data_IF_209348226342
#
_entry.id   IF_209348226342
#
_cell.length_a   1.000
_cell.length_b   1.000
_cell.length_c   1.000
_cell.angle_alpha   90.00
_cell.angle_beta   90.00
_cell.angle_gamma   90.00
#
_symmetry.space_group_name_H-M   'P 1'
#
loop_
_entity.id
_entity.type
_entity.pdbx_description
1 polymer ?
#
# COMPACT_ATOMS: atom_id res chain seq x y z
N UNK A 1 19.31 -27.03 -5.50
CA UNK A 1 18.56 -25.34 -5.21
C UNK A 1 17.75 -25.58 -3.47
N UNK A 2 18.71 -25.17 -2.99
CA UNK A 2 18.37 -25.01 -0.98
C UNK A 2 18.56 -23.88 -0.47
N UNK A 3 19.83 -23.61 -0.51
CA UNK A 3 20.06 -22.59 0.03
C UNK A 3 19.70 -21.08 -0.24
N UNK A 4 19.58 -20.74 -1.27
CA UNK A 4 19.03 -19.51 -1.44
C UNK A 4 17.64 -19.18 -1.63
N UNK A 5 16.97 -20.52 -1.97
CA UNK A 5 15.64 -20.06 -1.74
C UNK A 5 15.19 -19.90 -0.22
N UNK A 6 15.96 -20.97 0.05
CA UNK A 6 15.60 -20.89 1.85
C UNK A 6 15.68 -19.89 2.38
N UNK A 7 16.92 -18.96 2.26
CA UNK A 7 16.86 -17.49 2.80
C UNK A 7 15.97 -16.36 2.00
N UNK A 8 15.46 -16.46 0.88
CA UNK A 8 14.18 -15.71 0.47
C UNK A 8 13.24 -16.24 1.24
N UNK A 9 12.75 -17.59 1.29
CA UNK A 9 11.34 -18.16 2.07
C UNK A 9 11.61 -16.83 3.44
N UNK A 10 12.67 -17.39 4.06
CA UNK A 10 12.95 -17.20 6.08
C UNK A 10 12.97 -15.71 6.06
N UNK A 11 13.42 -15.23 4.86
CA UNK A 11 12.82 -13.43 4.85
C UNK A 11 11.45 -12.70 4.77
N UNK A 12 10.93 -13.85 4.24
CA UNK A 12 9.28 -13.80 3.80
C UNK A 12 8.78 -13.59 5.24
N UNK A 13 8.87 -15.20 5.36
CA UNK A 13 8.24 -15.15 6.76
C UNK A 13 8.35 -14.34 7.68
N UNK A 14 9.57 -13.61 8.48
CA UNK A 14 10.26 -12.70 9.13
C UNK A 14 9.25 -11.49 8.83
N UNK A 15 8.95 -11.01 8.02
CA UNK A 15 8.16 -9.88 7.24
C UNK A 15 6.99 -9.75 7.51
N UNK A 16 6.57 -11.02 7.59
CA UNK A 16 4.84 -11.52 7.54
C UNK A 16 4.84 -11.49 9.19
N UNK A 17 5.42 -12.25 9.44
CA UNK A 17 5.68 -12.24 11.64
C UNK A 17 5.49 -10.59 11.68
N UNK A 18 6.07 -10.32 11.46
CA UNK A 18 6.33 -7.97 11.75
C UNK A 18 5.11 -7.54 11.44
N UNK A 19 4.42 -8.06 10.36
CA UNK A 19 3.35 -7.19 9.43
C UNK A 19 2.24 -8.12 10.57
N UNK A 20 2.10 -9.57 10.82
CA UNK A 20 1.29 -9.41 11.96
C UNK A 20 1.06 -9.27 12.87
N UNK A 21 2.34 -8.80 13.46
CA UNK A 21 2.39 -8.21 15.03
C UNK A 21 2.27 -6.80 14.92
N UNK A 22 2.32 -6.35 13.97
CA UNK A 22 2.05 -4.52 13.78
C UNK A 22 0.32 -4.45 13.56
N UNK A 23 -0.02 -5.29 12.88
CA UNK A 23 -1.43 -5.54 12.55
C UNK A 23 -2.05 -5.53 13.94
N UNK A 24 -1.56 -6.70 14.80
CA UNK A 24 -2.17 -7.21 16.31
C UNK A 24 -1.94 -6.12 17.34
N UNK A 25 -0.73 -5.38 16.93
CA UNK A 25 -0.48 -4.26 18.13
C UNK A 25 -2.07 -3.32 17.58
N UNK A 26 -1.76 -2.78 16.80
CA UNK A 26 -2.60 -1.62 16.36
C UNK A 26 -4.14 -1.59 16.53
N UNK A 27 -4.86 -3.05 16.36
CA UNK A 27 -5.78 -3.73 16.45
C UNK A 27 -6.38 -4.11 18.47
N UNK A 28 -4.85 -4.39 18.91
CA UNK A 28 -5.19 -4.51 20.15
C UNK A 28 -5.12 -2.92 21.29
N UNK A 29 -4.43 -1.92 20.58
CA UNK A 29 -4.60 -0.76 21.12
C UNK A 29 -5.82 -0.45 20.65
N UNK A 30 -6.67 -0.38 19.64
CA UNK A 30 -7.36 0.19 19.55
C UNK A 30 -9.16 -0.32 20.41
N UNK A 31 -8.72 -1.68 20.69
CA UNK A 31 -9.54 -2.41 22.02
C UNK A 31 -9.27 -1.65 23.55
N UNK A 32 -7.89 -1.40 24.28
CA UNK A 32 -7.84 -0.22 24.82
C UNK A 32 -8.32 0.85 24.84
N UNK A 33 -8.20 1.60 23.94
CA UNK A 33 -8.69 2.89 23.59
C UNK A 33 -10.43 3.11 23.80
N UNK A 34 -10.78 1.97 23.10
CA UNK A 34 -12.50 2.14 23.54
C UNK A 34 -12.70 1.84 25.12
N UNK A 35 -12.05 1.37 25.95
CA UNK A 35 -12.47 1.22 27.74
C UNK A 35 -12.54 2.20 27.94
N UNK A 36 -12.20 3.32 27.73
CA UNK A 36 -12.15 4.87 28.52
C UNK A 36 -13.45 4.74 28.96
N UNK A 37 -13.62 4.64 30.13
CA UNK A 37 -14.68 4.94 30.64
C UNK A 37 -15.22 6.77 30.48
N UNK A 38 -16.25 6.44 29.38
CA UNK A 38 -16.72 7.75 28.99
C UNK A 38 -17.16 8.61 30.43
N UNK A 39 -16.26 9.50 30.91
CA UNK A 39 -17.28 10.60 32.24
C UNK A 39 -18.00 11.24 31.37
N UNK A 40 -19.30 10.86 31.44
CA UNK A 40 -20.28 11.42 31.42
C UNK A 40 -20.13 12.61 32.55
N UNK A 41 -19.78 13.82 32.13
CA UNK A 41 -20.39 14.77 32.26
C UNK A 41 -21.61 14.92 32.44
N UNK A 42 -22.48 14.77 33.97
CA UNK A 42 -24.07 15.28 33.97
C UNK A 42 -23.79 16.46 33.88
N UNK A 43 -24.23 16.95 33.14
CA UNK A 43 -24.45 18.73 33.06
C UNK A 43 -26.04 18.57 33.74
N UNK A 44 -25.53 18.95 34.86
CA UNK A 44 -27.51 18.87 35.79
C UNK A 44 -27.81 20.58 35.41
N UNK A 45 -28.56 20.67 34.78
CA UNK A 45 -29.55 21.80 34.14
C UNK A 45 -30.56 21.83 35.64
N UNK A 46 -29.64 23.34 36.19
CA UNK A 46 -30.31 23.70 37.32
C UNK A 46 -31.85 24.19 37.54
N UNK A 47 -33.18 23.61 37.50
CA UNK A 47 -34.01 24.19 37.67
C UNK A 47 -34.58 25.22 38.20
N UNK A 48 -33.65 26.15 38.35
CA UNK A 48 -33.81 27.58 39.25
C UNK A 48 -33.79 28.54 38.51
N UNK A 49 -34.95 29.02 37.20
CA UNK A 49 -35.15 30.14 36.31
C UNK A 49 -36.48 30.03 36.42
N UNK A 50 -37.03 30.76 37.68
CA UNK A 50 -38.59 31.45 37.62
C UNK A 50 -38.93 32.36 36.62
N UNK A 51 -39.80 32.13 36.05
CA UNK A 51 -41.52 32.84 35.41
C UNK A 51 -41.27 33.38 34.64
N UNK A 52 -39.69 34.40 34.06
CA UNK A 52 -40.28 35.19 33.28
C UNK A 52 -39.24 35.48 32.09
N UNK A 53 -39.39 34.01 31.61
CA UNK A 53 -38.07 33.18 30.19
C UNK A 53 -39.24 32.96 29.01
N UNK A 54 -40.97 32.75 29.04
CA UNK A 54 -41.55 32.00 27.80
C UNK A 54 -40.45 32.98 26.50
N UNK A 55 -40.31 33.32 26.05
CA UNK A 55 -39.73 33.98 25.17
C UNK A 55 -38.16 33.44 24.94
N UNK A 56 -37.11 33.19 25.49
CA UNK A 56 -36.16 33.10 25.68
C UNK A 56 -36.04 30.80 25.71
N UNK A 57 -36.69 30.66 26.47
CA UNK A 57 -37.03 29.26 26.03
C UNK A 57 -37.21 28.86 24.21
N UNK A 58 -37.87 29.20 23.69
CA UNK A 58 -38.20 29.26 22.48
C UNK A 58 -36.87 29.32 21.43
N UNK A 59 -36.20 29.90 21.73
CA UNK A 59 -34.74 30.08 21.06
C UNK A 59 -34.15 28.99 21.58
N UNK A 60 -34.29 28.75 23.01
CA UNK A 60 -32.92 28.00 23.58
C UNK A 60 -33.36 26.67 23.43
N UNK A 61 -34.86 26.21 23.01
CA UNK A 61 -35.42 24.56 22.61
C UNK A 61 -35.24 24.36 21.36
N UNK A 62 -34.61 25.52 20.15
CA UNK A 62 -34.34 25.27 18.72
C UNK A 62 -32.82 24.44 18.60
N UNK A 63 -32.05 24.83 19.97
CA UNK A 63 -31.13 24.00 19.52
C UNK A 63 -30.23 23.25 20.41
N UNK A 64 -31.30 22.31 21.39
CA UNK A 64 -31.51 21.05 21.67
C UNK A 64 -32.10 20.16 20.60
N UNK A 65 -31.45 20.57 19.21
CA UNK A 65 -31.13 19.31 17.97
C UNK A 65 -30.39 18.32 18.97
N UNK A 66 -31.26 17.31 19.70
CA UNK A 66 -30.94 15.76 19.83
C UNK A 66 -29.57 15.87 19.38
N UNK A 67 -28.67 15.99 20.39
CA UNK A 67 -27.40 15.34 20.35
C UNK A 67 -27.76 13.65 21.37
N UNK A 68 -28.54 13.26 19.97
CA UNK A 68 -28.38 11.71 19.81
C UNK A 68 -26.78 11.67 20.24
N UNK A 69 -26.16 10.95 21.27
CA UNK A 69 -24.86 10.38 21.32
C UNK A 69 -24.88 9.03 20.56
N UNK A 70 -24.02 9.54 19.11
CA UNK A 70 -24.38 8.08 18.34
C UNK A 70 -23.31 7.56 18.98
N UNK A 71 -24.40 6.33 19.64
CA UNK A 71 -23.69 5.27 20.58
C UNK A 71 -22.30 4.58 19.66
N UNK A 72 -21.19 4.49 20.51
CA UNK A 72 -19.96 4.24 20.34
C UNK A 72 -19.71 3.75 18.68
N UNK A 73 -19.32 4.41 17.89
CA UNK A 73 -19.51 4.40 16.60
C UNK A 73 -18.49 2.64 16.62
N UNK A 74 -19.20 1.74 15.99
CA UNK A 74 -18.10 0.42 15.53
C UNK A 74 -17.32 0.83 14.51
N UNK A 75 -15.60 0.77 14.68
CA UNK A 75 -15.14 1.45 13.69
C UNK A 75 -15.38 0.08 12.85
N UNK A 76 -15.70 0.73 11.65
CA UNK A 76 -16.43 0.25 10.27
C UNK A 76 -14.48 0.21 9.10
N UNK A 77 -14.32 -1.06 8.71
CA UNK A 77 -13.00 -1.59 8.36
C UNK A 77 -13.74 -2.11 6.86
N UNK A 78 -13.08 -0.63 5.77
CA UNK A 78 -13.40 -1.18 4.31
C UNK A 78 -12.55 -1.98 3.91
N UNK A 79 -12.99 -3.13 3.04
CA UNK A 79 -12.13 -4.27 2.46
C UNK A 79 -10.76 -3.35 1.78
N UNK A 80 -11.39 -1.95 0.91
CA UNK A 80 -10.48 -1.38 0.72
C UNK A 80 -8.68 -1.15 1.05
N UNK A 81 -8.99 -1.11 2.60
CA UNK A 81 -7.87 -0.85 3.24
C UNK A 81 -7.59 -2.18 3.25
N UNK A 82 -7.97 -3.34 3.45
CA UNK A 82 -7.15 -4.39 3.46
C UNK A 82 -6.43 -4.59 2.46
N UNK A 83 -7.05 -4.24 1.02
CA UNK A 83 -6.06 -4.43 0.16
C UNK A 83 -4.98 -3.34 0.00
N UNK A 84 -5.29 -2.60 0.27
CA UNK A 84 -3.96 -1.43 0.47
C UNK A 84 -2.72 -1.86 1.52
N UNK A 85 -2.95 -2.69 2.98
CA UNK A 85 -2.05 -3.14 3.21
C UNK A 85 -1.41 -4.18 2.90
N UNK A 86 -2.64 -5.37 2.33
CA UNK A 86 -1.78 -6.33 1.42
C UNK A 86 -1.24 -5.82 0.24
N UNK A 87 -1.67 -4.40 -0.63
CA UNK A 87 -0.91 -4.24 -1.62
C UNK A 87 0.51 -3.80 -1.42
N UNK A 88 0.98 -2.85 -0.28
CA UNK A 88 2.01 -2.29 0.46
C UNK A 88 3.20 -3.21 0.51
N UNK A 89 2.91 -4.14 1.21
CA UNK A 89 3.33 -5.51 2.10
C UNK A 89 3.97 -6.47 0.68
N UNK A 90 2.96 -6.65 -0.49
CA UNK A 90 3.74 -7.19 -1.73
C UNK A 90 4.51 -6.65 -2.44
N UNK A 91 4.27 -4.93 -2.10
CA UNK A 91 4.93 -4.59 -3.26
C UNK A 91 6.75 -3.98 -2.00
N UNK A 92 7.03 -4.06 -1.25
CA UNK A 92 7.91 -4.60 -0.27
C UNK A 92 8.86 -6.05 -0.91
N UNK A 93 7.83 -7.00 -0.87
CA UNK A 93 8.11 -8.43 -1.67
C UNK A 93 9.22 -7.79 -2.86
N UNK A 94 8.24 -7.04 -3.91
CA UNK A 94 8.28 -7.05 -5.44
C UNK A 94 9.60 -6.56 -5.17
N UNK A 95 9.95 -5.66 -4.42
CA UNK A 95 11.26 -4.79 -4.55
C UNK A 95 12.78 -5.74 -4.21
N UNK A 96 12.09 -6.60 -3.44
CA UNK A 96 13.30 -8.15 -3.16
C UNK A 96 13.84 -8.88 -4.05
N UNK A 97 12.39 -9.27 -4.94
CA UNK A 97 12.69 -10.13 -6.10
C UNK A 97 13.01 -8.76 -7.65
N UNK A 98 12.71 -7.96 -7.30
CA UNK A 98 13.22 -7.02 -8.87
C UNK A 98 14.39 -6.97 -9.02
N UNK A 99 15.56 -7.85 -8.21
CA UNK A 99 16.85 -7.26 -8.62
C UNK A 99 17.29 -9.04 -8.88
N UNK A 100 16.38 -9.77 -9.61
CA UNK A 100 16.43 -11.32 -10.06
C UNK A 100 17.26 -10.93 -10.97
N UNK A 101 17.33 -10.23 -12.16
CA UNK A 101 17.97 -10.23 -13.28
C UNK A 101 19.68 -10.15 -12.92
N UNK A 102 19.91 -8.78 -12.58
CA UNK A 102 21.12 -8.21 -11.74
C UNK A 102 21.75 -9.45 -11.64
N UNK A 103 21.08 -10.23 -10.17
CA UNK A 103 22.01 -11.51 -9.83
C UNK A 103 22.30 -12.75 -10.72
N UNK A 104 21.32 -12.94 -11.98
CA UNK A 104 21.92 -13.71 -12.56
C UNK A 104 22.92 -13.39 -13.63
N UNK A 105 23.32 -11.87 -14.08
CA UNK A 105 24.27 -11.41 -14.36
C UNK A 105 25.51 -11.53 -13.92
N UNK A 106 25.26 -11.61 -12.40
CA UNK A 106 26.82 -12.19 -11.78
C UNK A 106 27.31 -13.49 -12.06
N UNK A 107 26.42 -14.17 -12.71
CA UNK A 107 27.62 -15.83 -13.47
C UNK A 107 27.07 -15.90 -15.16
N UNK A 108 27.29 -14.51 -15.59
CA UNK A 108 26.50 -14.25 -17.27
C UNK A 108 27.83 -15.44 -18.07
N UNK A 109 29.00 -15.44 -17.57
CA UNK A 109 29.76 -16.40 -18.22
C UNK A 109 29.05 -17.93 -18.46
N UNK A 110 29.17 -18.30 -16.99
CA UNK A 110 28.33 -19.80 -16.65
C UNK A 110 27.35 -20.46 -17.83
N UNK A 111 26.32 -18.80 -18.16
CA UNK A 111 24.67 -19.23 -17.69
C UNK A 111 25.16 -19.22 -19.70
N UNK A 112 25.80 -18.29 -20.19
CA UNK A 112 26.20 -18.27 -21.87
C UNK A 112 26.67 -19.46 -22.01
N UNK A 113 27.25 -20.23 -21.63
CA UNK A 113 27.88 -21.42 -22.26
C UNK A 113 27.32 -22.43 -22.32
N UNK A 114 26.32 -22.62 -21.17
CA UNK A 114 25.97 -24.02 -20.85
C UNK A 114 23.99 -24.10 -21.29
N UNK A 115 23.60 -23.37 -21.45
CA UNK A 115 22.08 -23.06 -21.79
C UNK A 115 21.56 -22.36 -23.35
N UNK A 116 21.75 -23.29 -24.30
CA UNK A 116 21.14 -22.62 -25.80
C UNK A 116 19.86 -21.68 -26.21
N UNK A 117 19.20 -21.38 -24.97
CA UNK A 117 18.23 -21.11 -25.16
C UNK A 117 18.00 -19.14 -25.18
N UNK A 118 17.05 -18.54 -25.89
CA UNK A 118 16.83 -17.53 -26.19
C UNK A 118 16.73 -16.91 -24.79
N UNK A 119 17.40 -15.58 -24.29
CA UNK A 119 18.00 -14.97 -22.62
C UNK A 119 16.79 -14.37 -22.81
N UNK A 120 15.92 -13.71 -23.50
CA UNK A 120 14.59 -13.20 -23.48
C UNK A 120 13.43 -14.23 -23.24
N UNK A 121 13.37 -15.17 -23.20
CA UNK A 121 12.59 -16.47 -22.89
C UNK A 121 13.25 -16.49 -21.26
N UNK A 122 13.96 -16.63 -21.18
CA UNK A 122 14.55 -16.95 -20.00
C UNK A 122 14.07 -16.12 -19.08
N UNK A 123 14.48 -14.26 -19.11
CA UNK A 123 14.34 -13.38 -18.42
C UNK A 123 12.83 -13.47 -18.34
N UNK A 124 12.44 -13.55 -19.37
CA UNK A 124 10.63 -13.91 -19.36
C UNK A 124 9.75 -14.48 -18.12
N UNK A 125 10.86 -15.99 -18.23
CA UNK A 125 10.46 -16.66 -16.83
C UNK A 125 10.47 -16.78 -15.51
N UNK A 126 11.19 -15.52 -15.68
CA UNK A 126 12.15 -15.31 -14.05
C UNK A 126 11.61 -14.27 -13.73
N UNK A 127 11.34 -13.16 -14.04
CA UNK A 127 9.63 -12.45 -13.87
C UNK A 127 8.62 -12.64 -13.75
N UNK A 128 8.03 -13.59 -14.54
CA UNK A 128 7.16 -14.14 -14.30
C UNK A 128 6.77 -14.85 -13.35
N UNK A 129 7.94 -15.70 -12.22
CA UNK A 129 8.64 -16.29 -11.34
C UNK A 129 7.95 -15.17 -10.30
N UNK A 130 8.78 -13.82 -10.34
CA UNK A 130 8.91 -12.80 -9.35
C UNK A 130 7.37 -12.37 -9.14
N UNK A 131 6.64 -12.18 -9.97
CA UNK A 131 5.35 -11.51 -10.31
C UNK A 131 4.34 -12.64 -9.84
N UNK A 132 4.32 -13.43 -10.02
CA UNK A 132 3.90 -14.45 -9.28
C UNK A 132 4.03 -15.13 -8.05
N UNK A 133 5.34 -14.49 -7.02
CA UNK A 133 6.05 -14.73 -5.96
C UNK A 133 5.45 -13.36 -4.92
N UNK A 134 4.79 -11.92 -6.31
CA UNK A 134 4.35 -10.67 -5.54
C UNK A 134 3.57 -10.92 -5.08
N UNK A 135 2.37 -11.77 -6.07
CA UNK A 135 0.73 -12.13 -6.08
C UNK A 135 0.93 -12.82 -4.66
N UNK A 136 1.58 -14.13 -4.71
CA UNK A 136 1.07 -14.87 -3.26
C UNK A 136 1.76 -14.11 -1.92
N UNK A 137 2.19 -12.97 -2.06
CA UNK A 137 2.75 -12.37 -1.01
C UNK A 137 1.43 -11.44 -0.50
N UNK A 138 0.57 -11.09 -1.74
CA UNK A 138 -0.62 -9.84 -1.79
C UNK A 138 -1.47 -11.06 -0.86
N UNK A 139 -1.67 -11.89 -1.60
CA UNK A 139 -2.57 -13.50 -1.43
C UNK A 139 -2.93 -13.71 0.23
N UNK A 140 -1.02 -13.98 0.53
CA UNK A 140 -1.43 -14.42 2.14
C UNK A 140 -1.17 -12.93 3.22
N UNK A 141 -1.01 -11.99 2.70
CA UNK A 141 -1.06 -11.07 3.43
C UNK A 141 -2.36 -10.77 3.82
N UNK A 142 -3.71 -10.79 3.02
CA UNK A 142 -4.65 -10.61 2.91
C UNK A 142 -5.36 -11.80 3.55
N UNK A 143 -5.25 -12.67 3.28
CA UNK A 143 -5.75 -13.63 4.33
C UNK A 143 -5.32 -13.80 5.75
N UNK A 144 -4.07 -13.34 6.08
CA UNK A 144 -3.45 -13.15 8.10
C UNK A 144 -4.13 -11.84 8.49
N UNK A 145 -4.39 -10.86 7.31
CA UNK A 145 -5.13 -9.63 7.96
C UNK A 145 -6.74 -9.93 8.46
N UNK A 146 -7.11 -11.11 7.50
CA UNK A 146 -8.46 -11.13 7.97
C UNK A 146 -9.05 -12.49 9.14
N UNK A 147 -7.49 -13.17 9.00
CA UNK A 147 -7.80 -14.14 10.19
C UNK A 147 -6.64 -13.55 11.05
N UNK A 148 -6.41 -12.44 11.19
CA UNK A 148 -6.43 -11.50 12.59
C UNK A 148 -7.71 -10.94 13.11
N UNK A 149 -8.43 -10.19 11.84
CA UNK A 149 -9.64 -9.28 12.64
C UNK A 149 -10.42 -10.80 12.88
N UNK A 150 -10.42 -11.89 12.41
CA UNK A 150 -11.64 -13.25 13.05
C UNK A 150 -10.92 -12.96 14.43
N UNK A 151 -10.07 -13.62 14.59
CA UNK A 151 -9.49 -13.68 15.94
C UNK A 151 -9.67 -12.45 16.89
N UNK A 152 -9.53 -11.20 16.06
CA UNK A 152 -10.27 -9.97 17.08
C UNK A 152 -11.70 -10.34 17.00
N UNK A 153 -12.19 -11.00 16.24
CA UNK A 153 -13.99 -10.74 16.56
C UNK A 153 -14.13 -9.40 16.14
N UNK A 154 -13.67 -8.83 14.96
CA UNK A 154 -13.80 -7.58 14.52
C UNK A 154 -14.23 -8.03 12.68
N UNK A 155 -14.47 -9.35 12.52
CA UNK A 155 -14.93 -9.60 11.00
C UNK A 155 -16.59 -9.07 10.89
N UNK A 156 -17.16 -9.10 11.36
CA UNK A 156 -18.46 -8.09 11.74
C UNK A 156 -18.56 -6.93 11.49
N UNK A 157 -17.40 -5.90 10.98
CA UNK A 157 -17.52 -4.62 11.37
C UNK A 157 -16.16 -4.48 9.65
N UNK A 158 -16.28 -5.70 8.97
CA UNK A 158 -15.83 -5.23 7.73
C UNK A 158 -16.93 -5.05 6.63
N UNK A 159 -17.33 -3.95 5.62
CA UNK A 159 -18.40 -4.01 4.58
C UNK A 159 -17.33 -3.60 3.18
N UNK A 160 -17.98 -4.28 2.19
CA UNK A 160 -17.73 -3.90 1.12
C UNK A 160 -17.77 -2.43 0.64
N UNK A 161 -16.82 -1.62 0.18
CA UNK A 161 -17.43 -0.38 0.00
C UNK A 161 -17.50 0.09 -1.48
N UNK A 162 -17.98 1.24 -2.14
CA UNK A 162 -18.18 0.97 -3.63
C UNK A 162 -17.14 1.17 -4.44
N UNK A 163 -16.25 1.20 -3.80
CA UNK A 163 -14.85 1.15 -4.98
C UNK A 163 -14.22 -0.16 -4.62
N UNK A 164 -14.34 -1.07 -3.91
CA UNK A 164 -13.94 -2.04 -3.19
C UNK A 164 -12.84 -3.42 -4.21
N UNK A 165 -13.54 -3.28 -5.47
CA UNK A 165 -13.31 -4.12 -6.79
C UNK A 165 -11.97 -3.48 -7.43
N UNK A 166 -12.38 -2.06 -7.87
CA UNK A 166 -11.29 -1.04 -7.95
C UNK A 166 -9.50 -1.29 -7.31
N UNK A 167 -10.28 -1.27 -6.49
CA UNK A 167 -8.69 -0.87 -5.37
C UNK A 167 -8.02 -2.11 -4.97
N UNK A 168 -9.36 -3.36 -5.28
CA UNK A 168 -8.28 -4.63 -5.23
C UNK A 168 -7.35 -4.75 -7.07
N UNK A 169 -7.59 -4.42 -7.52
CA UNK A 169 -7.22 -4.28 -9.24
C UNK A 169 -5.56 -3.50 -8.80
N UNK A 170 -6.32 -2.32 -8.53
CA UNK A 170 -4.99 -1.19 -7.95
C UNK A 170 -3.77 -1.70 -7.05
N UNK A 171 -4.16 -2.29 -5.73
CA UNK A 171 -3.17 -2.95 -4.84
C UNK A 171 -2.63 -4.22 -5.58
N UNK A 172 -3.09 -4.96 -6.43
CA UNK A 172 -3.08 -6.09 -7.03
C UNK A 172 -1.93 -5.28 -8.06
N UNK A 173 -2.27 -4.99 -8.62
CA UNK A 173 -1.08 -4.32 -9.74
C UNK A 173 0.06 -3.34 -9.32
N UNK A 174 -0.30 -2.66 -8.38
CA UNK A 174 0.78 -2.11 -7.36
C UNK A 174 2.05 -2.40 -7.24
N UNK A 175 2.13 -3.46 -6.98
CA UNK A 175 3.43 -4.50 -6.66
C UNK A 175 4.45 -5.04 -8.26
N UNK A 176 2.94 -5.01 -8.59
CA UNK A 176 3.60 -5.64 -10.55
C UNK A 176 4.54 -4.11 -10.91
N UNK A 177 3.59 -2.65 -10.76
CA UNK A 177 4.54 -1.78 -11.30
C UNK A 177 5.37 -1.58 -10.78
N UNK A 178 5.82 -1.80 -9.45
CA UNK A 178 7.36 -1.55 -8.91
C UNK A 178 8.12 -2.44 -9.00
N UNK A 179 7.94 -3.77 -9.27
CA UNK A 179 8.67 -5.18 -9.62
C UNK A 179 9.07 -4.66 -11.15
N UNK A 180 8.55 -4.29 -11.97
CA UNK A 180 8.80 -4.00 -13.25
C UNK A 180 9.78 -2.72 -13.50
N UNK A 181 9.35 -1.56 -12.60
CA UNK A 181 10.10 -0.67 -12.12
C UNK A 181 11.90 -0.87 -11.80
N UNK A 182 11.66 -1.35 -10.67
CA UNK A 182 13.36 -2.16 -9.96
C UNK A 182 13.75 -3.02 -11.10
N UNK A 183 13.14 -3.94 -11.56
CA UNK A 183 13.99 -4.58 -12.61
C UNK A 183 14.57 -3.76 -14.23
N UNK A 184 13.81 -2.56 -14.48
CA UNK A 184 14.06 -1.63 -14.99
C UNK A 184 15.41 -1.07 -14.54
N UNK A 185 15.80 -0.43 -13.30
CA UNK A 185 16.14 0.50 -12.83
C UNK A 185 17.29 -0.85 -12.64
N UNK A 186 17.63 -2.42 -12.35
CA UNK A 186 19.09 -2.55 -12.14
C UNK A 186 19.48 -3.79 -13.00
N UNK A 187 18.34 -4.32 -14.27
CA UNK A 187 18.59 -5.12 -15.18
C UNK A 187 19.92 -5.01 -16.01
N UNK A 188 20.84 -3.89 -15.97
CA UNK A 188 22.20 -3.84 -16.48
C UNK A 188 23.21 -3.75 -15.12
N UNK A 189 23.13 -3.75 -14.04
CA UNK A 189 23.59 -3.54 -12.97
C UNK A 189 24.48 -4.91 -12.83
N UNK A 190 25.55 -4.89 -12.06
CA UNK A 190 26.55 -6.06 -11.68
C UNK A 190 26.62 -5.94 -10.27
N UNK A 191 26.74 -6.28 -8.94
CA UNK A 191 26.66 -6.64 -7.77
C UNK A 191 25.84 -5.41 -6.96
N UNK A 192 25.39 -4.28 -7.31
CA UNK A 192 24.48 -3.02 -6.99
C UNK A 192 23.31 -3.08 -7.13
N UNK A 193 22.75 -4.31 -7.39
CA UNK A 193 21.42 -3.73 -7.76
C UNK A 193 20.57 -3.73 -5.90
N UNK A 194 21.19 -4.33 -5.11
CA UNK A 194 20.78 -4.51 -3.76
C UNK A 194 20.15 -2.79 -3.25
N UNK A 195 21.56 -2.19 -3.39
CA UNK A 195 22.04 -0.72 -3.43
C UNK A 195 20.95 0.09 -4.33
N UNK A 196 20.63 -0.45 -5.27
CA UNK A 196 19.63 0.32 -6.34
C UNK A 196 18.00 0.69 -6.00
N UNK A 197 18.40 -0.99 -5.56
CA UNK A 197 16.39 -1.56 -5.21
C UNK A 197 16.06 -0.63 -3.62
N UNK A 198 16.79 -0.44 -2.83
CA UNK A 198 16.93 0.20 -1.53
C UNK A 198 17.12 1.47 -1.94
N UNK A 199 17.85 2.48 -2.78
CA UNK A 199 17.89 3.79 -3.11
C UNK A 199 16.44 3.75 -3.74
N UNK A 200 16.12 3.43 -4.55
CA UNK A 200 14.87 3.19 -4.92
C UNK A 200 13.34 3.68 -4.15
N UNK A 201 13.75 2.64 -3.09
CA UNK A 201 12.61 3.17 -1.68
C UNK A 201 12.89 4.56 -1.34
N UNK A 202 14.12 4.60 -0.97
CA UNK A 202 14.02 6.25 -0.48
C UNK A 202 13.54 7.20 -1.04
N UNK A 203 13.93 6.95 -2.38
CA UNK A 203 13.60 8.18 -3.10
C UNK A 203 12.47 8.22 -3.57
N UNK A 204 11.23 7.25 -3.62
CA UNK A 204 10.45 7.24 -3.56
C UNK A 204 9.45 7.60 -2.78
N UNK A 205 9.77 7.62 -1.73
CA UNK A 205 9.23 7.97 -0.22
C UNK A 205 9.09 9.36 0.02
N UNK A 206 11.03 9.93 -0.28
CA UNK A 206 11.54 11.02 -0.30
C UNK A 206 10.29 12.16 -1.34
N UNK A 207 10.28 11.55 -2.27
CA UNK A 207 9.65 12.12 -3.10
C UNK A 207 8.33 12.57 -3.54
N UNK A 208 7.45 11.53 -2.22
CA UNK A 208 6.01 11.78 -1.55
C UNK A 208 6.25 12.89 -0.62
N UNK A 209 6.93 12.46 0.20
CA UNK A 209 7.09 13.88 1.34
C UNK A 209 7.17 14.68 0.56
N UNK A 210 8.31 15.03 -0.42
CA UNK A 210 8.38 16.64 -1.18
C UNK A 210 7.19 17.05 -1.78
N UNK A 211 5.96 15.75 -2.12
CA UNK A 211 5.10 16.60 -3.17
C UNK A 211 4.00 17.07 -1.86
N UNK A 212 4.22 16.96 -0.67
CA UNK A 212 3.54 17.18 0.44
C UNK A 212 3.90 18.76 1.24
N UNK A 213 5.19 18.63 0.74
CA UNK A 213 6.09 20.11 1.09
C UNK A 213 5.23 21.54 0.76
N UNK A 214 5.08 22.66 1.07
CA UNK A 214 5.68 23.84 0.78
C UNK A 214 6.75 24.21 -0.21
N UNK A 215 6.41 23.59 -1.27
CA UNK A 215 7.72 24.16 -2.34
C UNK A 215 7.38 25.39 -3.18
N UNK A 216 8.05 26.23 -3.92
CA UNK A 216 7.99 26.53 -4.96
C UNK A 216 7.21 26.07 -6.39
N UNK A 217 6.69 26.86 -6.95
CA UNK A 217 5.32 26.35 -7.96
C UNK A 217 6.41 25.35 -8.88
N UNK A 218 7.62 26.35 -9.31
CA UNK A 218 8.43 25.18 -10.44
C UNK A 218 8.78 23.75 -10.02
N UNK A 219 9.50 23.90 -8.28
CA UNK A 219 9.96 22.43 -7.54
C UNK A 219 8.98 21.38 -7.30
N UNK A 220 7.24 22.60 -7.21
CA UNK A 220 6.51 21.29 -6.89
C UNK A 220 5.86 20.74 -8.18
N UNK A 221 5.78 20.96 -9.29
CA UNK A 221 5.78 21.02 -10.66
C UNK A 221 6.77 19.53 -11.42
N UNK A 222 7.92 19.93 -10.68
CA UNK A 222 8.85 19.01 -11.07
C UNK A 222 9.18 17.57 -10.00
N UNK A 223 8.62 17.85 -8.86
CA UNK A 223 8.33 16.74 -7.74
C UNK A 223 7.35 16.43 -8.33
N UNK A 224 5.89 16.54 -9.16
CA UNK A 224 4.64 15.89 -9.14
C UNK A 224 5.19 15.34 -10.50
N UNK A 225 5.87 15.65 -11.61
CA UNK A 225 6.31 15.07 -12.74
C UNK A 225 7.11 13.56 -12.77
N UNK A 226 8.22 13.79 -11.36
CA UNK A 226 8.16 12.45 -11.35
C UNK A 226 8.06 11.69 -10.37
N UNK A 227 6.89 11.66 -9.51
CA UNK A 227 5.80 11.33 -8.91
C UNK A 227 4.72 10.18 -9.76
N UNK A 228 4.85 11.05 -11.55
CA UNK A 228 4.06 10.05 -11.87
C UNK A 228 4.05 9.02 -12.50
N UNK A 229 5.88 9.07 -12.03
CA UNK A 229 6.22 7.52 -12.48
C UNK A 229 6.89 6.92 -11.41
N UNK A 230 6.28 7.44 -10.03
CA UNK A 230 6.50 6.55 -8.75
C UNK A 230 5.32 5.79 -8.32
N UNK A 231 5.61 4.20 -8.73
CA UNK A 231 4.27 3.51 -8.14
C UNK A 231 3.46 3.64 -6.81
N UNK A 232 4.37 4.23 -5.82
CA UNK A 232 3.57 4.36 -4.63
C UNK A 232 3.07 5.41 -4.57
N UNK A 233 2.69 6.57 -5.65
CA UNK A 233 2.12 7.63 -5.81
C UNK A 233 0.67 7.38 -5.83
N UNK A 234 0.51 6.37 -6.60
CA UNK A 234 -0.72 5.22 -6.78
C UNK A 234 -1.56 4.35 -5.39
N UNK A 235 -1.07 4.80 -4.70
CA UNK A 235 -0.89 3.91 -2.96
C UNK A 235 -1.96 4.80 -2.14
N UNK A 236 -2.31 6.13 -2.17
CA UNK A 236 -2.46 7.07 -0.86
C UNK A 236 -4.00 6.86 -1.78
N UNK A 237 -4.87 7.09 0.07
CA UNK A 237 -6.15 7.60 -0.28
C UNK A 237 -6.47 9.22 -0.14
N UNK A 238 -7.42 9.88 -0.43
CA UNK A 238 -7.77 11.07 -0.24
C UNK A 238 -9.39 11.42 0.50
N UNK A 239 -9.41 11.66 1.55
CA UNK A 239 -10.57 11.52 2.00
C UNK A 239 -11.27 12.57 1.69
N UNK A 240 -12.68 12.36 1.22
CA UNK A 240 -13.31 13.94 0.62
C UNK A 240 -14.09 14.51 1.96
N UNK A 241 -14.93 15.77 1.55
CA UNK A 241 -15.34 15.94 2.47
C UNK A 241 -16.29 15.82 3.14
N UNK A 242 -17.23 14.10 3.03
CA UNK A 242 -17.79 13.82 3.77
C UNK A 242 -17.17 12.08 4.58
N UNK A 243 -15.79 12.22 4.36
CA UNK A 243 -14.92 11.69 5.28
C UNK A 243 -15.00 10.08 4.38
N UNK A 244 -15.60 10.29 3.21
CA UNK A 244 -15.48 9.24 2.35
C UNK A 244 -13.62 8.86 1.77
N UNK A 245 -13.27 7.39 1.75
CA UNK A 245 -11.84 7.71 0.83
C UNK A 245 -12.13 7.65 -0.01
N UNK A 246 -11.46 8.69 -0.68
CA UNK A 246 -11.52 8.66 -2.87
C UNK A 246 -10.12 8.31 -3.16
N UNK A 247 -9.88 7.83 -4.49
CA UNK A 247 -8.71 7.99 -5.46
C UNK A 247 -7.48 9.47 -4.84
N UNK A 248 -5.92 9.37 -5.20
CA UNK A 248 -5.50 9.92 -4.36
C UNK A 248 -4.43 11.23 -5.63
N UNK A 249 -5.19 11.18 -6.74
CA UNK A 249 -4.63 12.29 -7.91
C UNK A 249 -5.46 12.05 -8.79
N UNK A 250 -5.81 10.67 -9.44
CA UNK A 250 -6.87 10.75 -10.81
C UNK A 250 -8.02 10.33 -10.69
N UNK A 251 -9.25 10.04 -11.38
CA UNK A 251 -9.96 9.06 -11.53
C UNK A 251 -9.27 7.87 -10.94
N UNK A 252 -10.08 6.62 -10.36
CA UNK A 252 -9.34 5.54 -10.18
C UNK A 252 -8.82 4.50 -11.11
N UNK A 253 -9.73 4.35 -12.21
CA UNK A 253 -9.69 3.83 -13.41
C UNK A 253 -8.24 4.47 -14.42
N UNK A 254 -7.77 5.70 -14.09
CA UNK A 254 -6.35 6.21 -14.63
C UNK A 254 -5.16 5.78 -13.98
N UNK A 255 -5.44 5.58 -12.69
CA UNK A 255 -4.43 5.11 -11.23
C UNK A 255 -4.30 3.68 -11.71
N UNK A 256 -5.19 2.86 -12.11
CA UNK A 256 -4.63 1.31 -12.45
C UNK A 256 -3.98 1.27 -13.84
N UNK A 257 -4.70 2.29 -14.76
CA UNK A 257 -4.25 2.14 -16.30
C UNK A 257 -2.33 2.81 -15.89
N UNK A 258 -2.48 3.69 -15.26
CA UNK A 258 -0.90 4.02 -15.28
C UNK A 258 -0.02 3.35 -14.48
N UNK A 259 -0.49 2.69 -13.52
CA UNK A 259 0.13 1.57 -12.88
C UNK A 259 0.19 0.12 -14.05
N UNK A 260 -0.53 -0.30 -14.76
CA UNK A 260 -0.37 -1.14 -15.81
C UNK A 260 0.51 -0.80 -16.89
N UNK A 261 0.26 0.38 -17.00
CA UNK A 261 1.68 1.26 -18.27
C UNK A 261 2.73 1.20 -17.74
N UNK A 262 3.17 1.74 -16.42
CA UNK A 262 4.66 1.54 -15.95
C UNK A 262 5.22 0.31 -15.30
N UNK A 263 4.47 -0.61 -15.20
CA UNK A 263 4.62 -2.57 -15.10
C UNK A 263 5.24 -2.53 -15.90
N UNK A 264 4.40 -2.78 -17.41
CA UNK A 264 4.50 -3.03 -18.75
C UNK A 264 5.95 -2.42 -19.21
N UNK A 265 5.53 -1.11 -19.37
CA UNK A 265 7.31 0.01 -19.52
C UNK A 265 8.23 -0.85 -19.09
N UNK A 266 8.21 -0.77 -17.55
CA UNK A 266 9.40 -1.15 -16.90
C UNK A 266 9.67 -3.01 -17.28
N UNK A 267 9.18 -3.69 -17.44
CA UNK A 267 9.55 -5.04 -18.51
C UNK A 267 10.25 -4.74 -19.55
N UNK A 268 9.61 -3.88 -20.55
CA UNK A 268 10.18 -3.73 -21.41
C UNK A 268 11.50 -3.30 -21.83
N UNK A 269 11.56 -2.59 -20.56
CA UNK A 269 13.15 -1.35 -20.60
C UNK A 269 13.92 -2.56 -19.77
N UNK A 270 13.45 -3.05 -18.93
CA UNK A 270 14.34 -4.15 -18.08
C UNK A 270 14.85 -5.64 -19.66
N UNK A 271 13.89 -6.04 -20.30
CA UNK A 271 14.28 -6.52 -21.58
C UNK A 271 15.02 -6.41 -22.42
N UNK A 272 15.24 -5.26 -22.82
CA UNK A 272 16.35 -4.48 -23.72
C UNK A 272 17.69 -4.28 -22.80
N UNK A 273 17.44 -4.14 -21.58
CA UNK A 273 18.73 -3.91 -21.08
C UNK A 273 19.20 -5.46 -20.75
N UNK A 274 18.58 -6.30 -20.98
CA UNK A 274 18.81 -7.32 -20.61
C UNK A 274 19.27 -7.97 -21.70
N UNK A 275 19.06 -7.52 -22.83
CA UNK A 275 19.48 -7.93 -24.23
C UNK A 275 20.44 -7.50 -24.90
N UNK A 276 21.05 -5.81 -24.42
CA UNK A 276 21.82 -5.67 -24.85
C UNK A 276 23.74 -6.47 -23.95
N UNK A 277 23.18 -7.00 -22.68
CA UNK A 277 24.27 -7.27 -22.32
C UNK A 277 24.96 -8.84 -23.07
N UNK A 278 24.10 -9.20 -24.50
CA UNK A 278 24.69 -10.00 -24.90
C UNK A 278 25.27 -9.71 -26.17
N UNK A 279 25.51 -8.58 -26.44
CA UNK A 279 26.45 -7.68 -27.51
C UNK A 279 27.87 -7.34 -26.91
#
# INVERSE_FOLDING_TARGET
>A
MIYKEYLRISRGIIWLSIVCALFLALTGYGRLTSHSPASTIDVEIGADAGTHSAQAAHHAVKHVHHAVHPGPHQPVIPWSLLFAIAGIVATIFAGIYGASLSNENQGHLEVAWTKPRSRSRYALIDMAADYAGATCAFALTLLTAVACLAIAGLVTNLFIDRDAWLNLVRFLVLPLAWLGLVQAATASLRERSGAVSGGLWVAAVALLGLEIADLPRMWHGVVAFLNFFNPLNYSGYRTDSSGHLAASIADLQADILALVLLGVAGILVALVQWRKLEA
#
